data_IF_404199132119
#
_entry.id   IF_404199132119
#
_cell.length_a   1.000
_cell.length_b   1.000
_cell.length_c   1.000
_cell.angle_alpha   90.00
_cell.angle_beta   90.00
_cell.angle_gamma   90.00
#
_symmetry.space_group_name_H-M   'P 1'
#
loop_
_entity.id
_entity.type
_entity.pdbx_description
1 polymer ?
#
# COMPACT_ATOMS: atom_id res chain seq x y z
N UNK A 1 -31.34 -5.43 -0.06
CA UNK A 1 -30.70 -5.40 -1.18
C UNK A 1 -29.60 -6.07 -1.97
N UNK A 2 -29.51 -6.71 -3.02
CA UNK A 2 -28.22 -7.10 -2.78
C UNK A 2 -27.36 -6.89 -3.40
N UNK A 3 -26.49 -6.90 -2.24
CA UNK A 3 -24.88 -6.47 -2.89
C UNK A 3 -24.35 -7.17 -3.69
N UNK A 4 -23.64 -6.95 -4.38
CA UNK A 4 -22.62 -7.64 -5.33
C UNK A 4 -21.06 -7.95 -4.86
N UNK A 5 -20.47 -8.44 -3.78
CA UNK A 5 -19.13 -9.24 -4.13
C UNK A 5 -18.52 -9.84 -4.60
N UNK A 6 -17.39 -8.72 -4.93
CA UNK A 6 -16.35 -9.07 -5.97
C UNK A 6 -15.52 -10.39 -5.79
N UNK A 7 -15.26 -10.77 -6.81
CA UNK A 7 -14.60 -12.78 -6.78
C UNK A 7 -13.58 -12.62 -5.80
N UNK A 8 -12.84 -11.86 -6.10
CA UNK A 8 -11.22 -11.30 -5.14
C UNK A 8 -11.52 -11.10 -3.53
N UNK A 9 -12.65 -10.52 -3.21
CA UNK A 9 -13.21 -10.60 -2.17
C UNK A 9 -13.57 -11.91 -1.04
N UNK A 10 -15.09 -12.84 -2.23
CA UNK A 10 -14.71 -13.94 -1.89
C UNK A 10 -13.79 -14.69 -1.94
N UNK A 11 -12.94 -14.99 -2.47
CA UNK A 11 -11.75 -15.73 -2.40
C UNK A 11 -10.57 -15.74 -1.45
N UNK A 12 -10.41 -14.43 -0.93
CA UNK A 12 -9.80 -14.00 0.27
C UNK A 12 -10.91 -14.70 1.76
N UNK A 13 -11.80 -13.93 1.67
CA UNK A 13 -12.96 -14.42 2.67
C UNK A 13 -12.53 -15.67 2.99
N UNK A 14 -12.78 -16.97 2.03
CA UNK A 14 -12.63 -18.42 1.80
C UNK A 14 -11.57 -18.65 2.15
N UNK A 15 -9.84 -18.57 1.50
CA UNK A 15 -8.93 -18.48 1.85
C UNK A 15 -8.74 -18.58 3.57
N UNK A 16 -9.29 -17.55 4.30
CA UNK A 16 -8.88 -17.18 5.10
C UNK A 16 -9.60 -17.93 6.37
N UNK A 17 -10.80 -18.75 6.01
CA UNK A 17 -11.67 -19.47 6.78
C UNK A 17 -13.05 -18.34 7.44
N UNK A 18 -13.24 -17.56 6.63
CA UNK A 18 -14.06 -16.47 7.12
C UNK A 18 -15.51 -16.22 6.80
N UNK A 19 -15.68 -17.21 6.14
CA UNK A 19 -17.16 -16.89 5.27
C UNK A 19 -18.60 -16.87 5.80
N UNK A 20 -18.72 -17.07 7.51
CA UNK A 20 -19.68 -16.10 8.27
C UNK A 20 -19.66 -14.78 8.29
N UNK A 21 -18.61 -14.10 7.55
CA UNK A 21 -18.37 -12.62 7.45
C UNK A 21 -19.35 -12.16 6.22
N UNK A 22 -19.03 -13.05 5.28
CA UNK A 22 -20.17 -13.04 4.50
C UNK A 22 -21.98 -12.60 4.45
N UNK A 23 -22.27 -13.85 5.21
CA UNK A 23 -23.39 -13.73 5.94
C UNK A 23 -24.26 -12.27 6.86
N UNK A 24 -23.03 -11.64 7.58
CA UNK A 24 -22.90 -10.68 8.73
C UNK A 24 -22.75 -9.41 7.25
N UNK A 25 -22.51 -8.96 6.36
CA UNK A 25 -22.02 -8.10 5.65
C UNK A 25 -23.41 -7.59 5.19
N UNK A 26 -24.29 -8.17 4.62
CA UNK A 26 -25.42 -7.28 4.30
C UNK A 26 -26.07 -6.09 5.13
N UNK A 27 -26.23 -7.08 6.69
CA UNK A 27 -26.87 -6.32 7.71
C UNK A 27 -26.22 -5.24 8.03
N UNK A 28 -24.60 -5.33 7.78
CA UNK A 28 -23.31 -4.81 8.56
C UNK A 28 -23.10 -3.23 7.47
N UNK A 29 -23.79 -3.41 6.24
CA UNK A 29 -23.56 -2.35 5.36
C UNK A 29 -25.34 -1.39 5.59
N UNK A 30 -26.03 -2.06 5.71
CA UNK A 30 -27.80 -1.48 6.09
C UNK A 30 -27.42 -0.80 7.36
N UNK A 31 -26.48 -1.45 8.65
CA UNK A 31 -26.76 -0.36 10.00
C UNK A 31 -25.77 0.91 9.59
N UNK A 32 -24.73 0.81 8.95
CA UNK A 32 -23.47 1.82 8.48
C UNK A 32 -24.56 2.87 7.79
N UNK A 33 -24.87 2.33 6.72
CA UNK A 33 -25.98 2.74 5.75
C UNK A 33 -27.00 3.82 6.37
N UNK A 34 -27.56 3.62 7.84
CA UNK A 34 -28.70 4.10 8.08
C UNK A 34 -27.53 5.13 9.32
N UNK A 35 -26.76 4.49 9.82
CA UNK A 35 -25.50 5.37 10.92
C UNK A 35 -25.13 6.29 10.05
N UNK A 36 -24.87 6.60 8.96
CA UNK A 36 -24.03 7.17 8.60
C UNK A 36 -24.33 8.05 7.33
N UNK A 37 -26.05 7.74 7.07
CA UNK A 37 -27.37 8.46 6.19
C UNK A 37 -26.66 8.35 4.44
N UNK A 38 -25.94 6.91 4.03
CA UNK A 38 -25.82 6.95 3.05
C UNK A 38 -26.67 6.67 2.13
N UNK A 39 -26.27 6.73 0.98
CA UNK A 39 -27.03 6.01 0.17
C UNK A 39 -26.10 4.76 -0.56
N UNK A 40 -26.54 3.55 -0.66
CA UNK A 40 -25.36 2.54 -1.18
C UNK A 40 -25.96 2.52 -2.37
N UNK A 41 -24.43 3.14 -3.42
CA UNK A 41 -24.40 2.23 -4.98
C UNK A 41 -23.67 1.05 -5.38
N UNK A 42 -23.26 0.86 -6.37
CA UNK A 42 -22.52 -0.33 -6.53
C UNK A 42 -21.46 -0.96 -5.65
N UNK A 43 -20.82 -1.92 -6.02
CA UNK A 43 -19.35 -2.29 -5.21
C UNK A 43 -18.82 -2.29 -6.48
N UNK A 44 -16.87 -1.50 -6.32
CA UNK A 44 -16.11 -1.83 -6.84
C UNK A 44 -15.25 -3.29 -7.51
N UNK A 45 -14.99 -3.12 -8.74
CA UNK A 45 -14.32 -5.00 -9.28
C UNK A 45 -13.38 -5.21 -8.33
N UNK A 46 -12.57 -4.01 -7.93
CA UNK A 46 -10.93 -4.04 -7.35
C UNK A 46 -10.95 -4.39 -5.71
N UNK A 47 -9.58 -5.04 -5.47
CA UNK A 47 -9.47 -5.26 -4.12
C UNK A 47 -9.65 -6.64 -3.28
N UNK A 48 -8.59 -6.78 -2.62
CA UNK A 48 -8.56 -8.31 -2.26
C UNK A 48 -8.91 -8.37 -0.49
N UNK A 49 -8.48 -7.09 0.00
CA UNK A 49 -8.98 -7.22 1.57
C UNK A 49 -9.57 -6.17 2.17
N UNK A 50 -10.65 -6.18 1.31
CA UNK A 50 -12.23 -5.02 1.80
C UNK A 50 -12.99 -4.93 0.71
N UNK A 51 -14.16 -5.04 0.78
CA UNK A 51 -15.07 -4.81 0.14
C UNK A 51 -15.16 -3.38 0.01
N UNK A 52 -15.25 -2.33 -1.13
CA UNK A 52 -15.59 -1.51 -1.53
C UNK A 52 -16.61 -0.65 -2.31
N UNK A 53 -17.50 0.03 -1.70
CA UNK A 53 -18.45 0.17 -2.41
C UNK A 53 -19.12 1.59 -2.56
N UNK A 54 -19.58 2.08 -3.60
CA UNK A 54 -19.81 3.48 -4.11
C UNK A 54 -20.97 3.57 -2.96
N UNK A 55 -20.64 5.34 -2.72
CA UNK A 55 -22.00 5.44 -1.66
C UNK A 55 -22.31 7.55 -1.86
N UNK A 56 -23.17 7.71 -1.49
CA UNK A 56 -23.68 9.07 -1.77
C UNK A 56 -24.03 9.85 -0.03
N UNK A 57 -23.60 10.43 0.15
CA UNK A 57 -24.03 11.36 1.68
C UNK A 57 -25.10 12.05 0.84
N UNK A 58 -25.84 12.86 2.18
CA UNK A 58 -26.91 12.81 2.58
C UNK A 58 -27.11 14.63 1.68
N UNK A 59 -25.76 15.27 1.75
CA UNK A 59 -25.83 16.60 0.67
C UNK A 59 -25.66 15.76 -0.83
N UNK A 60 -25.71 14.71 -1.34
CA UNK A 60 -25.63 14.76 -2.60
C UNK A 60 -24.11 14.20 -2.92
N UNK A 61 -22.47 15.00 -1.76
CA UNK A 61 -21.01 14.54 -2.17
C UNK A 61 -21.52 13.01 -2.26
N UNK A 62 -20.43 12.49 -3.09
CA UNK A 62 -19.91 11.11 -3.64
C UNK A 62 -18.86 10.89 -2.48
N UNK A 63 -19.25 9.68 -2.05
CA UNK A 63 -18.03 8.96 -1.52
C UNK A 63 -17.58 7.54 -0.96
N UNK A 64 -17.04 6.89 -0.48
CA UNK A 64 -16.64 5.47 -0.70
C UNK A 64 -16.90 4.89 0.88
N UNK A 65 -17.92 3.86 0.72
CA UNK A 65 -17.49 2.72 2.07
C UNK A 65 -16.81 1.61 1.73
N UNK A 66 -15.42 1.61 2.89
CA UNK A 66 -14.92 0.67 2.89
C UNK A 66 -15.11 -0.51 4.32
N UNK A 67 -14.91 -1.91 3.54
CA UNK A 67 -15.27 -2.58 4.87
C UNK A 67 -14.16 -3.74 4.83
N UNK A 68 -13.03 -3.79 5.61
CA UNK A 68 -12.29 -4.78 5.35
C UNK A 68 -12.42 -6.55 5.94
N UNK A 69 -11.61 -7.29 5.77
CA UNK A 69 -12.18 -8.79 5.63
C UNK A 69 -12.05 -8.69 6.92
N UNK A 70 -12.26 -9.85 8.03
CA UNK A 70 -11.57 -10.20 9.26
C UNK A 70 -10.31 -10.58 9.28
N UNK A 71 -9.29 -9.93 10.26
CA UNK A 71 -8.14 -10.32 10.01
C UNK A 71 -6.90 -9.16 9.73
N UNK A 72 -8.07 -8.09 8.72
CA UNK A 72 -6.99 -7.29 8.83
C UNK A 72 -7.59 -5.99 9.73
N UNK A 73 -6.41 -4.94 10.12
CA UNK A 73 -6.24 -4.45 10.76
C UNK A 73 -6.42 -2.84 10.42
N UNK A 74 -7.96 -2.43 9.68
CA UNK A 74 -8.27 -0.75 9.48
C UNK A 74 -7.77 -0.03 10.01
N UNK A 75 -7.53 0.15 11.45
CA UNK A 75 -7.31 1.12 12.65
C UNK A 75 -6.33 1.75 12.61
N UNK A 76 -5.06 0.80 12.12
CA UNK A 76 -3.67 1.94 11.04
C UNK A 76 -3.85 2.40 9.97
N UNK A 77 -4.63 2.22 9.21
CA UNK A 77 -4.95 2.31 7.65
C UNK A 77 -5.77 4.17 8.35
N UNK A 78 -6.77 4.02 9.12
CA UNK A 78 -7.60 4.99 9.95
C UNK A 78 -6.73 6.27 10.38
N UNK A 79 -5.90 5.73 11.32
CA UNK A 79 -4.82 6.56 11.96
C UNK A 79 -4.18 7.40 10.92
N UNK A 80 -3.42 6.52 9.66
CA UNK A 80 -2.62 7.16 8.92
C UNK A 80 -3.42 8.30 7.64
N UNK A 81 -4.50 7.88 7.66
CA UNK A 81 -5.77 8.66 6.79
C UNK A 81 -5.99 9.88 7.85
N UNK A 82 -6.10 9.68 9.06
CA UNK A 82 -6.35 11.38 9.71
C UNK A 82 -5.53 12.17 9.91
N UNK A 83 -4.45 11.56 10.17
CA UNK A 83 -2.99 12.39 10.33
C UNK A 83 -2.62 13.15 8.73
N UNK A 84 -2.91 11.94 7.65
CA UNK A 84 -2.88 12.30 6.47
C UNK A 84 -4.07 13.63 6.74
N UNK A 85 -5.03 13.60 6.55
CA UNK A 85 -6.31 14.65 6.32
C UNK A 85 -6.64 15.55 5.16
N UNK A 86 -6.30 14.38 4.43
CA UNK A 86 -6.50 14.88 2.36
C UNK A 86 -5.14 14.94 1.89
N UNK A 87 -4.17 14.99 2.82
CA UNK A 87 -2.68 15.53 2.00
C UNK A 87 -2.26 14.27 1.74
N UNK A 88 -2.02 14.34 0.12
CA UNK A 88 -1.47 13.35 -0.33
C UNK A 88 -2.02 11.59 -0.32
N UNK A 89 -2.94 11.87 0.81
CA UNK A 89 -3.59 10.97 0.98
C UNK A 89 -5.85 10.57 0.75
N UNK A 90 -6.29 10.00 0.30
CA UNK A 90 -8.02 9.76 0.12
C UNK A 90 -8.03 10.34 1.89
N UNK A 91 -9.27 11.41 1.56
CA UNK A 91 -9.40 12.21 3.20
C UNK A 91 -10.79 11.17 4.03
N UNK A 92 -10.50 11.13 5.03
CA UNK A 92 -11.08 10.36 6.09
C UNK A 92 -12.54 11.18 6.67
N UNK A 93 -13.65 10.74 6.10
CA UNK A 93 -14.62 11.44 5.99
C UNK A 93 -15.49 10.48 7.57
N UNK A 94 -14.89 9.47 7.87
CA UNK A 94 -15.71 8.50 9.14
C UNK A 94 -15.23 7.12 9.29
N UNK A 95 -15.21 6.76 10.07
CA UNK A 95 -14.88 5.44 10.93
C UNK A 95 -15.44 4.65 11.47
N UNK A 96 -15.60 3.27 11.74
CA UNK A 96 -15.83 2.38 12.85
C UNK A 96 -15.14 1.23 12.35
N UNK A 97 -13.82 1.52 13.69
CA UNK A 97 -12.85 0.54 13.88
C UNK A 97 -13.45 -1.00 14.30
N UNK A 98 -13.98 -0.82 15.07
CA UNK A 98 -15.06 -2.37 15.44
C UNK A 98 -15.72 -2.85 14.40
N UNK A 99 -16.09 -2.12 13.30
CA UNK A 99 -17.29 -2.73 12.55
C UNK A 99 -15.81 -3.09 11.18
N UNK A 100 -14.46 -2.59 11.58
CA UNK A 100 -13.58 -2.97 10.16
C UNK A 100 -13.78 -1.29 8.93
N UNK A 101 -14.51 -0.50 8.92
CA UNK A 101 -15.28 0.41 8.26
C UNK A 101 -14.51 1.40 8.06
N UNK A 102 -14.77 2.50 6.81
CA UNK A 102 -14.20 3.10 6.54
C UNK A 102 -14.88 3.75 5.52
N UNK A 103 -15.29 5.21 6.19
CA UNK A 103 -16.08 6.49 4.74
C UNK A 103 -14.99 7.31 4.32
N UNK A 104 -14.64 7.38 3.10
CA UNK A 104 -13.48 7.89 2.45
C UNK A 104 -14.27 8.51 1.34
N UNK A 105 -13.65 9.74 1.00
CA UNK A 105 -13.77 11.03 -0.08
C UNK A 105 -13.72 9.65 -1.24
N UNK A 106 -14.57 10.41 -2.37
CA UNK A 106 -14.18 9.30 -3.84
C UNK A 106 -13.50 10.13 -4.78
N UNK A 107 -12.80 9.42 -5.00
CA UNK A 107 -11.65 9.24 -5.92
C UNK A 107 -11.65 9.02 -7.38
N UNK A 108 -10.92 9.61 -8.23
CA UNK A 108 -11.58 9.28 -10.00
C UNK A 108 -10.85 7.91 -10.26
N UNK A 109 -10.02 7.83 -11.23
CA UNK A 109 -9.38 6.57 -12.17
C UNK A 109 -8.05 6.44 -11.30
N UNK A 110 -7.28 5.05 -11.36
CA UNK A 110 -6.06 4.78 -10.95
C UNK A 110 -5.52 5.66 -12.22
N UNK A 111 -3.89 6.12 -11.40
CA UNK A 111 -2.78 6.46 -12.28
C UNK A 111 -2.38 5.48 -13.21
N UNK A 112 -2.54 4.33 -13.14
CA UNK A 112 -1.91 3.30 -14.22
C UNK A 112 -3.24 3.58 -15.27
N UNK A 113 -4.28 3.48 -15.34
CA UNK A 113 -5.07 3.82 -16.23
C UNK A 113 -4.88 5.12 -17.11
N UNK A 114 -4.37 5.73 -16.48
CA UNK A 114 -4.52 7.66 -17.37
C UNK A 114 -3.36 8.17 -17.70
N UNK A 115 -2.37 7.83 -17.25
CA UNK A 115 -0.97 8.36 -17.04
C UNK A 115 -0.17 7.06 -17.83
N UNK A 116 0.05 7.17 -19.47
CA UNK A 116 0.40 5.78 -20.09
C UNK A 116 2.06 5.90 -19.89
N UNK A 117 3.18 6.82 -19.92
CA UNK A 117 4.08 6.68 -19.34
C UNK A 117 5.13 6.11 -18.27
N UNK A 118 5.44 5.53 -17.65
CA UNK A 118 6.14 5.05 -16.44
C UNK A 118 6.53 6.01 -15.82
N UNK A 119 7.66 6.68 -16.48
CA UNK A 119 8.39 7.67 -16.35
C UNK A 119 7.41 8.98 -15.70
N UNK A 120 6.61 9.60 -16.34
CA UNK A 120 6.02 10.20 -15.79
C UNK A 120 5.15 9.63 -14.69
N UNK A 121 4.41 8.41 -14.26
CA UNK A 121 3.92 7.88 -12.91
C UNK A 121 4.99 7.85 -11.94
N UNK A 122 6.09 7.59 -12.11
CA UNK A 122 7.19 7.91 -11.33
C UNK A 122 7.82 9.09 -10.06
N UNK A 123 7.40 10.24 -11.60
CA UNK A 123 7.37 11.37 -11.19
C UNK A 123 6.10 12.30 -10.30
N UNK A 124 4.92 11.90 -10.54
CA UNK A 124 3.76 11.66 -10.04
C UNK A 124 3.80 11.68 -8.47
N UNK A 125 3.82 10.21 -8.69
CA UNK A 125 4.28 9.28 -7.32
C UNK A 125 5.26 9.96 -6.28
N UNK A 126 6.12 10.55 -6.78
CA UNK A 126 7.28 11.34 -5.90
C UNK A 126 6.48 12.37 -5.29
N UNK A 127 5.69 13.29 -6.44
CA UNK A 127 5.22 14.20 -5.41
C UNK A 127 3.74 13.98 -5.23
N UNK A 128 3.41 13.12 -5.13
CA UNK A 128 2.19 12.80 -4.24
C UNK A 128 3.02 12.29 -2.44
N UNK A 129 3.99 11.59 -2.73
CA UNK A 129 4.56 11.01 -1.65
C UNK A 129 4.84 12.03 -0.77
N UNK A 130 5.71 13.19 -1.44
CA UNK A 130 6.16 14.56 -1.03
C UNK A 130 4.94 15.24 -0.05
N UNK A 131 4.11 15.18 -0.88
CA UNK A 131 2.81 16.04 -0.08
C UNK A 131 2.23 15.04 1.25
N UNK A 132 2.54 13.57 1.04
CA UNK A 132 2.13 13.05 2.09
C UNK A 132 2.93 13.41 3.50
N UNK A 133 3.98 12.98 3.02
CA UNK A 133 5.01 13.15 4.58
C UNK A 133 5.35 14.67 5.09
N UNK A 134 4.82 14.33 6.45
CA UNK A 134 5.08 14.90 7.64
C UNK A 134 5.43 14.29 8.70
N UNK A 135 6.00 15.38 9.98
CA UNK A 135 7.18 15.11 10.74
C UNK A 135 5.65 14.09 12.01
N UNK A 136 6.04 13.28 12.35
CA UNK A 136 4.90 12.40 13.59
C UNK A 136 6.24 11.88 14.88
N UNK A 137 5.41 12.46 16.03
CA UNK A 137 6.02 12.07 17.08
C UNK A 137 6.22 10.66 17.27
N UNK A 138 6.87 10.17 18.65
CA UNK A 138 7.02 8.67 18.83
C UNK A 138 5.89 8.32 19.71
N UNK A 139 5.38 8.89 20.06
CA UNK A 139 3.45 8.83 20.53
C UNK A 139 2.67 8.99 20.06
N UNK A 140 2.62 8.68 18.70
CA UNK A 140 1.66 8.06 17.66
C UNK A 140 1.81 6.46 17.25
N UNK A 141 0.92 5.68 17.87
CA UNK A 141 0.58 4.53 17.63
C UNK A 141 0.66 3.71 16.09
N UNK A 142 2.05 3.84 15.55
CA UNK A 142 2.01 3.41 13.98
C UNK A 142 3.73 2.93 14.11
N UNK A 143 3.61 1.31 13.32
CA UNK A 143 4.68 0.69 13.12
C UNK A 143 5.85 1.60 12.76
N UNK A 144 7.20 1.33 13.53
CA UNK A 144 8.16 2.06 12.84
C UNK A 144 8.44 1.37 11.47
N UNK A 145 9.14 2.03 10.55
CA UNK A 145 10.42 1.50 9.39
C UNK A 145 11.14 0.36 10.14
N UNK A 146 12.04 0.78 11.22
CA UNK A 146 12.57 -0.21 11.56
C UNK A 146 11.92 -1.61 12.07
N UNK A 147 10.19 -1.32 12.42
CA UNK A 147 10.08 -2.67 13.01
C UNK A 147 9.65 -3.23 11.41
N UNK A 148 9.12 -2.69 10.62
CA UNK A 148 8.42 -2.96 9.60
C UNK A 148 9.86 -4.31 8.68
N UNK A 149 10.77 -3.23 8.97
CA UNK A 149 12.25 -4.29 8.56
C UNK A 149 12.54 -5.94 9.41
N UNK A 150 12.10 -5.20 10.29
CA UNK A 150 12.87 -6.14 11.26
C UNK A 150 11.65 -7.76 10.99
N UNK A 151 10.14 -7.15 11.08
CA UNK A 151 8.96 -7.79 10.35
C UNK A 151 9.27 -8.66 9.10
N UNK A 152 10.05 -8.36 8.08
CA UNK A 152 9.96 -8.92 6.81
C UNK A 152 11.71 -9.53 7.12
N UNK A 153 12.32 -9.52 7.67
CA UNK A 153 13.49 -9.71 8.23
C UNK A 153 12.96 -11.21 8.45
N UNK A 154 12.98 -10.93 9.61
CA UNK A 154 11.77 -12.30 10.54
C UNK A 154 10.92 -13.39 9.11
N UNK A 155 10.19 -13.04 8.14
CA UNK A 155 9.23 -13.70 7.92
C UNK A 155 9.89 -14.10 5.97
N UNK A 156 10.98 -13.11 5.68
CA UNK A 156 11.53 -13.11 4.45
C UNK A 156 11.89 -15.11 4.08
N UNK A 157 12.86 -15.61 5.22
CA UNK A 157 13.34 -17.33 5.00
C UNK A 157 12.48 -18.19 5.03
N UNK A 158 11.19 -17.49 5.07
CA UNK A 158 10.15 -19.28 5.45
C UNK A 158 9.60 -18.66 4.25
N UNK A 159 8.95 -17.91 3.70
CA UNK A 159 8.46 -17.57 2.85
C UNK A 159 9.44 -17.88 1.72
N UNK A 160 10.50 -17.73 1.48
CA UNK A 160 11.32 -17.78 0.25
C UNK A 160 12.03 -19.50 0.49
N UNK A 161 11.71 -19.99 1.28
CA UNK A 161 11.22 -21.42 1.21
C UNK A 161 9.94 -22.46 0.40
N UNK A 162 8.98 -21.33 1.57
CA UNK A 162 7.43 -22.14 1.21
C UNK A 162 7.52 -21.93 -0.49
N UNK A 163 7.99 -20.70 -0.97
CA UNK A 163 7.45 -20.25 -2.19
C UNK A 163 8.57 -21.15 -3.37
N UNK A 164 9.48 -21.86 -2.65
CA UNK A 164 9.93 -23.18 -3.63
C UNK A 164 11.56 -22.58 -3.81
N UNK A 165 11.93 -21.78 -3.31
CA UNK A 165 13.37 -20.88 -3.49
C UNK A 165 13.33 -20.29 -4.35
N UNK A 166 12.61 -19.33 -4.90
CA UNK A 166 12.43 -18.22 -5.92
C UNK A 166 13.27 -17.17 -6.84
N UNK A 167 14.16 -17.39 -5.99
CA UNK A 167 15.77 -16.30 -6.26
C UNK A 167 16.74 -17.11 -5.62
N UNK A 168 17.96 -16.63 -6.29
CA UNK A 168 19.19 -16.73 -5.53
C UNK A 168 19.12 -16.74 -3.73
N UNK A 169 19.82 -17.13 -3.46
CA UNK A 169 20.22 -16.92 -2.01
C UNK A 169 21.18 -15.69 -1.49
N UNK A 170 22.17 -15.61 -2.83
CA UNK A 170 23.02 -13.96 -2.66
C UNK A 170 21.71 -12.73 -2.95
N UNK A 171 20.51 -12.80 -3.20
CA UNK A 171 19.48 -11.84 -3.31
C UNK A 171 18.55 -11.83 -1.83
N UNK A 172 18.64 -12.52 -1.30
CA UNK A 172 17.68 -13.43 -0.20
C UNK A 172 18.83 -12.46 0.96
N UNK A 173 19.83 -12.83 0.75
CA UNK A 173 21.29 -12.24 1.58
C UNK A 173 21.56 -11.10 1.90
N UNK A 174 21.81 -10.87 0.56
CA UNK A 174 21.45 -9.02 0.40
C UNK A 174 20.26 -7.88 1.00
N UNK A 175 18.94 -8.25 0.63
CA UNK A 175 17.84 -8.19 1.16
C UNK A 175 17.92 -8.23 2.81
N UNK A 176 17.94 -8.97 3.46
CA UNK A 176 18.46 -9.41 4.70
C UNK A 176 19.42 -8.35 5.44
N UNK A 177 20.80 -7.98 4.56
CA UNK A 177 21.32 -7.13 5.01
C UNK A 177 20.85 -5.37 4.94
N UNK A 178 20.53 -5.01 3.79
CA UNK A 178 19.50 -3.90 3.24
C UNK A 178 18.65 -3.62 4.66
N UNK A 179 17.60 -4.66 4.79
CA UNK A 179 17.10 -4.80 6.16
C UNK A 179 17.63 -4.62 7.66
N UNK A 180 18.40 -4.94 7.99
CA UNK A 180 19.35 -4.72 9.01
C UNK A 180 20.20 -3.30 9.04
N UNK A 181 20.41 -2.91 7.87
CA UNK A 181 21.06 -1.73 7.45
C UNK A 181 20.17 -0.55 8.02
N UNK A 182 18.74 -0.84 7.54
CA UNK A 182 17.60 0.27 7.70
C UNK A 182 16.67 0.23 9.16
N UNK A 183 16.69 -1.09 9.56
CA UNK A 183 16.59 -0.97 10.88
C UNK A 183 17.40 -0.40 11.77
N UNK A 184 18.94 -0.23 11.60
CA UNK A 184 19.40 -0.04 12.75
C UNK A 184 19.77 2.07 12.31
N UNK A 185 19.70 1.97 10.68
CA UNK A 185 19.10 3.75 11.05
C UNK A 185 17.81 4.79 10.88
N UNK A 186 16.99 3.80 11.86
CA UNK A 186 15.80 4.03 12.06
C UNK A 186 15.90 5.32 13.13
N UNK A 187 15.52 6.74 13.02
CA UNK A 187 15.48 7.74 14.22
C UNK A 187 14.19 8.60 14.15
N UNK A 188 13.65 8.36 15.16
CA UNK A 188 11.98 8.84 15.49
C UNK A 188 12.25 9.97 15.43
N UNK A 189 12.99 10.87 15.54
CA UNK A 189 13.25 12.59 15.58
C UNK A 189 12.72 12.99 14.07
N UNK A 190 13.29 12.45 13.01
CA UNK A 190 13.43 12.63 12.33
C UNK A 190 12.39 11.65 11.03
N UNK A 191 11.67 10.94 11.69
CA UNK A 191 10.40 10.14 11.15
C UNK A 191 9.43 10.91 10.68
N UNK A 192 8.91 10.39 9.55
CA UNK A 192 7.61 11.31 8.71
C UNK A 192 6.02 9.98 9.03
N UNK A 193 5.18 10.72 8.65
CA UNK A 193 4.43 9.58 8.29
C UNK A 193 4.48 9.37 6.32
N UNK A 194 4.75 7.52 6.38
CA UNK A 194 5.18 7.52 4.81
C UNK A 194 3.58 6.58 4.68
N UNK A 195 3.75 5.97 3.51
CA UNK A 195 2.48 5.50 2.88
C UNK A 195 2.82 3.82 3.06
N UNK A 196 4.20 3.54 2.33
CA UNK A 196 4.29 2.29 2.98
C UNK A 196 4.16 1.24 1.59
N UNK A 197 3.23 1.34 0.94
CA UNK A 197 2.95 0.70 -0.29
C UNK A 197 2.54 1.78 -1.65
N UNK A 198 3.74 2.75 -2.13
CA UNK A 198 3.09 3.46 -3.31
C UNK A 198 2.98 2.43 -4.34
N UNK A 199 2.49 3.15 -5.07
CA UNK A 199 2.03 2.42 -6.29
C UNK A 199 1.28 3.08 -7.32
N UNK A 200 0.90 2.85 -8.70
CA UNK A 200 0.38 3.54 -9.72
C UNK A 200 -1.13 3.27 -9.65
N UNK A 201 -1.87 2.34 -8.77
CA UNK A 201 -2.94 1.74 -8.84
C UNK A 201 -3.39 1.91 -7.40
N UNK A 202 -2.80 2.34 -6.61
CA UNK A 202 -3.06 3.25 -5.28
C UNK A 202 -3.09 5.11 -5.47
N UNK A 203 -2.91 5.46 -6.50
CA UNK A 203 -2.71 6.62 -6.45
C UNK A 203 -4.00 6.97 -7.66
N UNK A 204 -4.63 7.80 -7.13
CA UNK A 204 -6.05 7.68 -7.70
C UNK A 204 -6.43 9.33 -8.23
N UNK A 205 -6.95 9.50 -9.46
CA UNK A 205 -7.04 11.00 -9.58
C UNK A 205 -7.99 11.72 -8.49
N UNK A 206 -7.66 12.96 -8.09
CA UNK A 206 -8.45 13.62 -7.41
C UNK A 206 -9.10 14.71 -8.33
N UNK A 207 -10.30 15.00 -7.89
CA UNK A 207 -11.13 16.52 -8.44
C UNK A 207 -10.63 17.75 -8.80
N UNK A 208 -10.14 18.22 -8.32
CA UNK A 208 -8.70 18.93 -8.96
C UNK A 208 -7.43 18.58 -10.28
N UNK A 209 -7.39 17.14 -10.56
CA UNK A 209 -6.70 17.05 -11.40
C UNK A 209 -5.59 16.40 -10.76
N UNK A 210 -4.66 16.97 -9.47
CA UNK A 210 -3.92 15.90 -8.65
C UNK A 210 -4.33 14.87 -8.69
N UNK A 211 -3.10 13.83 -8.05
CA UNK A 211 -3.46 12.64 -7.49
C UNK A 211 -3.17 12.31 -5.89
N UNK A 212 -4.43 11.39 -5.97
CA UNK A 212 -4.19 11.12 -3.90
C UNK A 212 -4.03 9.46 -3.46
N UNK A 213 -3.37 8.99 -2.75
CA UNK A 213 -3.31 7.74 -2.57
C UNK A 213 -4.04 6.90 -1.60
N UNK A 214 -4.59 5.95 -1.82
CA UNK A 214 -5.26 5.00 -1.21
C UNK A 214 -4.81 3.53 -0.31
N UNK A 215 -5.52 3.12 0.57
CA UNK A 215 -4.67 2.19 1.15
C UNK A 215 -3.63 1.90 2.17
N UNK A 216 -3.55 3.18 2.82
CA UNK A 216 -1.26 3.61 3.65
C UNK A 216 -1.77 2.20 4.49
N UNK A 217 -0.39 1.21 4.47
CA UNK A 217 -0.12 0.47 5.18
C UNK A 217 0.17 1.73 6.74
N UNK A 218 0.26 2.68 6.54
CA UNK A 218 0.97 3.96 8.13
C UNK A 218 1.58 3.47 8.39
N UNK A 219 2.37 3.81 8.42
CA UNK A 219 4.24 3.88 9.03
C UNK A 219 4.95 4.98 9.05
N UNK A 220 5.38 5.06 10.73
CA UNK A 220 6.34 6.20 11.04
C UNK A 220 7.74 5.58 10.35
N UNK A 221 8.23 6.60 9.33
CA UNK A 221 9.46 6.04 9.11
C UNK A 221 10.29 7.01 8.75
N UNK A 222 11.59 6.79 8.14
CA UNK A 222 12.15 7.50 6.65
C UNK A 222 11.44 7.94 5.64
N UNK A 223 11.91 8.98 4.95
CA UNK A 223 11.17 9.27 3.45
C UNK A 223 11.61 8.00 2.46
N UNK A 224 12.62 7.55 2.48
CA UNK A 224 13.38 6.02 1.42
C UNK A 224 12.48 5.24 1.44
N UNK A 225 11.91 4.69 2.47
CA UNK A 225 10.57 4.12 2.49
C UNK A 225 9.76 3.82 1.36
N UNK A 226 9.23 5.12 1.26
CA UNK A 226 8.07 5.08 0.27
C UNK A 226 8.54 5.31 -1.38
N UNK A 227 9.91 6.17 -1.31
CA UNK A 227 10.98 5.96 -2.39
C UNK A 227 11.42 4.43 -3.06
N UNK A 228 12.03 3.52 -1.93
CA UNK A 228 11.79 2.23 -2.17
C UNK A 228 11.30 1.94 -3.01
N UNK A 229 9.44 2.12 -2.45
CA UNK A 229 8.17 1.16 -3.46
C UNK A 229 8.32 2.01 -4.63
N UNK A 230 8.46 3.08 -5.23
CA UNK A 230 8.29 3.86 -6.28
C UNK A 230 9.61 2.87 -7.40
N UNK A 231 10.91 3.00 -6.76
CA UNK A 231 11.75 1.89 -7.40
C UNK A 231 11.48 0.49 -7.52
N UNK A 232 10.82 -0.03 -6.97
CA UNK A 232 9.96 -1.71 -7.10
C UNK A 232 8.98 -1.64 -8.42
N UNK A 233 8.16 -0.01 -8.70
CA UNK A 233 7.35 -0.29 -9.58
C UNK A 233 8.14 -0.68 -11.06
N UNK A 234 7.15 -1.14 -11.80
CA UNK A 234 7.29 -1.67 -13.24
C UNK A 234 8.57 -2.38 -13.86
N UNK A 235 8.54 -3.81 -12.81
CA UNK A 235 9.53 -4.03 -12.96
C UNK A 235 9.77 -4.85 -14.59
N UNK A 236 8.82 -4.70 -15.24
CA UNK A 236 9.28 -5.34 -16.66
C UNK A 236 9.60 -3.83 -17.56
N UNK A 237 9.99 -3.34 -17.04
CA UNK A 237 10.75 -1.91 -18.22
C UNK A 237 12.01 -1.87 -18.53
N UNK A 238 12.52 -3.19 -17.81
CA UNK A 238 14.06 -3.31 -17.69
C UNK A 238 14.78 -1.86 -17.71
N UNK A 239 14.32 -0.80 -17.19
CA UNK A 239 15.29 0.74 -17.16
C UNK A 239 16.46 0.23 -16.02
N UNK A 240 17.15 1.24 -16.05
CA UNK A 240 18.01 1.60 -14.80
C UNK A 240 17.95 1.66 -13.83
N UNK A 241 17.54 0.97 -13.03
CA UNK A 241 16.77 1.42 -11.34
C UNK A 241 18.02 1.97 -10.55
N UNK A 242 19.02 2.20 -10.87
CA UNK A 242 19.86 2.87 -9.84
C UNK A 242 20.02 4.61 -10.60
N UNK A 243 19.38 4.65 -11.72
CA UNK A 243 19.63 6.25 -12.32
C UNK A 243 17.63 6.50 -11.99
N UNK A 244 16.98 5.62 -11.71
CA UNK A 244 15.46 5.91 -11.04
C UNK A 244 15.93 6.61 -9.82
N UNK A 245 16.67 5.90 -8.70
CA UNK A 245 17.05 6.14 -7.29
C UNK A 245 17.85 7.10 -7.59
N UNK A 246 18.48 7.72 -8.34
CA UNK A 246 19.40 8.94 -7.88
C UNK A 246 18.64 10.21 -8.68
N UNK A 247 17.51 10.08 -9.54
CA UNK A 247 16.01 10.76 -9.92
C UNK A 247 15.50 11.14 -8.87
N UNK A 248 15.07 10.13 -7.86
CA UNK A 248 14.38 10.24 -7.03
C UNK A 248 15.20 11.40 -5.98
N UNK A 249 16.06 10.69 -5.55
CA UNK A 249 16.77 11.26 -4.55
C UNK A 249 17.32 12.66 -4.75
N UNK A 250 17.49 13.09 -5.94
CA UNK A 250 17.59 14.86 -7.16
C UNK A 250 16.40 15.59 -6.36
N UNK A 251 15.04 14.86 -6.70
CA UNK A 251 14.23 15.30 -6.49
C UNK A 251 13.50 15.70 -5.50
N UNK A 252 14.02 15.14 -4.22
CA UNK A 252 13.76 14.70 -2.55
C UNK A 252 14.28 15.37 -1.71
N UNK A 253 15.96 15.46 -1.73
CA UNK A 253 16.63 15.15 -1.52
C UNK A 253 17.06 14.29 -0.49
N UNK A 254 16.59 13.57 -0.87
CA UNK A 254 16.72 12.06 0.11
C UNK A 254 17.86 11.13 -0.40
N UNK A 255 18.26 10.43 0.69
CA UNK A 255 19.60 9.45 0.16
C UNK A 255 19.49 8.70 -0.76
N UNK A 256 20.00 8.67 -1.87
CA UNK A 256 20.09 7.62 -2.48
C UNK A 256 20.23 5.80 -2.48
N UNK A 257 21.08 6.15 -0.66
CA UNK A 257 21.56 4.59 -0.79
C UNK A 257 20.33 4.23 -0.08
N UNK A 258 19.88 4.80 0.62
CA UNK A 258 18.43 4.55 1.56
C UNK A 258 17.53 4.23 0.75
N UNK A 259 16.94 4.87 -0.42
CA UNK A 259 16.11 4.73 -1.19
C UNK A 259 16.27 3.40 -1.73
N UNK A 260 17.60 3.00 -2.34
CA UNK A 260 18.46 1.62 -2.89
C UNK A 260 17.59 0.42 -1.87
N UNK A 261 18.79 0.70 -0.51
CA UNK A 261 18.21 -0.21 0.08
C UNK A 261 16.81 -0.50 0.48
N UNK A 262 15.75 0.38 0.85
CA UNK A 262 14.16 0.19 0.81
C UNK A 262 13.51 -0.45 -0.51
N UNK A 263 14.26 -0.03 -2.18
CA UNK A 263 13.82 -0.81 -2.93
C UNK A 263 14.21 -1.92 -3.04
N UNK A 264 15.50 -2.30 -2.60
CA UNK A 264 15.89 -4.22 -2.68
C UNK A 264 14.84 -4.45 -2.04
N UNK A 265 14.68 -4.13 -0.07
CA UNK A 265 13.64 -4.64 -0.10
C UNK A 265 12.75 -4.82 0.07
N UNK A 266 11.26 -3.98 -0.67
CA UNK A 266 10.35 -4.09 -1.04
C UNK A 266 10.19 -5.26 -2.63
N UNK A 267 11.65 -4.94 -3.60
CA UNK A 267 11.68 -5.70 -4.19
C UNK A 267 11.66 -7.49 -3.85
N UNK A 268 12.12 -7.37 -2.96
CA UNK A 268 12.92 -9.08 -2.74
C UNK A 268 11.28 -9.74 -1.54
N UNK A 269 11.64 -8.58 -1.06
CA UNK A 269 10.31 -9.61 -0.11
C UNK A 269 8.81 -9.69 -0.85
N UNK A 270 8.60 -8.45 -1.70
CA UNK A 270 7.11 -8.74 -2.37
C UNK A 270 7.62 -9.53 -3.48
N UNK A 271 8.45 -9.64 -4.39
CA UNK A 271 8.75 -10.70 -5.26
C UNK A 271 8.43 -12.07 -4.67
N UNK A 272 9.12 -12.46 -3.61
CA UNK A 272 8.86 -13.79 -2.88
C UNK A 272 7.38 -13.81 -2.17
N UNK A 273 7.12 -13.06 -1.80
CA UNK A 273 5.12 -12.83 -1.44
C UNK A 273 4.43 -12.98 -2.65
N UNK A 274 4.61 -12.49 -3.41
CA UNK A 274 4.22 -12.36 -4.79
C UNK A 274 3.70 -14.09 -5.27
N UNK A 275 5.21 -14.66 -5.57
CA UNK A 275 5.57 -16.22 -6.10
C UNK A 275 4.70 -16.74 -4.83
N UNK A 276 4.63 -17.12 -3.21
CA UNK A 276 4.06 -17.68 -2.79
C UNK A 276 2.53 -17.76 -2.86
N UNK A 277 2.14 -16.58 -3.32
CA UNK A 277 0.50 -16.62 -3.17
C UNK A 277 -0.01 -17.10 -4.77
N UNK A 278 1.48 -17.34 -5.68
CA UNK A 278 0.55 -17.66 -6.96
C UNK A 278 0.34 -16.04 -7.84
N UNK A 279 1.13 -15.33 -7.72
CA UNK A 279 1.16 -14.14 -8.41
C UNK A 279 1.81 -13.56 -9.17
N UNK A 280 1.74 -14.70 -10.67
CA UNK A 280 2.53 -14.18 -11.68
C UNK A 280 2.21 -13.27 -12.84
N UNK A 281 2.79 -12.84 -13.47
CA UNK A 281 4.18 -12.76 -13.45
C UNK A 281 5.01 -12.14 -12.73
N UNK A 282 4.16 -11.34 -11.67
CA UNK A 282 4.62 -10.02 -11.22
C UNK A 282 6.07 -10.36 -10.04
N UNK A 283 5.85 -11.87 -9.21
CA UNK A 283 6.90 -12.07 -8.69
C UNK A 283 7.98 -12.53 -9.48
N UNK A 284 7.79 -13.09 -10.33
CA UNK A 284 9.05 -13.48 -11.22
C UNK A 284 9.73 -12.45 -11.44
N UNK A 285 9.25 -11.13 -12.10
CA UNK A 285 9.91 -10.18 -12.72
C UNK A 285 10.81 -9.63 -11.54
N UNK A 286 10.01 -9.28 -10.57
CA UNK A 286 10.80 -8.38 -9.36
C UNK A 286 12.30 -9.21 -8.83
N UNK A 287 12.08 -10.76 -9.05
CA UNK A 287 12.83 -11.15 -8.33
C UNK A 287 14.02 -11.73 -9.29
N UNK A 288 13.68 -12.06 -10.80
CA UNK A 288 14.59 -11.88 -11.97
C UNK A 288 15.53 -10.73 -12.00
N UNK A 289 14.94 -9.35 -11.67
CA UNK A 289 15.58 -8.09 -11.56
C UNK A 289 16.62 -7.86 -10.35
N UNK A 290 15.76 -8.55 -9.09
CA UNK A 290 16.83 -8.67 -8.16
C UNK A 290 18.28 -9.65 -8.39
N UNK A 291 17.73 -10.84 -8.82
CA UNK A 291 19.34 -11.76 -9.24
C UNK A 291 20.26 -11.18 -9.68
N UNK A 292 19.82 -10.53 -11.17
CA UNK A 292 20.62 -9.66 -11.62
C UNK A 292 21.78 -8.61 -11.36
N UNK A 293 20.36 -7.80 -10.13
CA UNK A 293 21.51 -7.39 -9.88
C UNK A 293 22.57 -7.53 -8.15
N UNK A 294 22.18 -8.65 -7.95
CA UNK A 294 22.72 -9.29 -7.31
C UNK A 294 23.99 -10.23 -7.51
N UNK A 295 24.10 -10.26 -8.88
CA UNK A 295 25.01 -11.66 -9.86
C UNK A 295 26.50 -10.08 -10.05
#
# INVERSE_FOLDING_TARGET
MSLDIPDQVLKTVIADGNESWLDELPGMVDSLAQEWSLMIGSSFAGGHAALVVDVTLVDGTPAVLKIGVPGRDVGQEAMALRLANGRGCAKLLGEDVGRQALLLERLGAPMYDVVADPASRHNLLCEVAVRLWRPIGPDIDLPTGAKLAEQYADRLPELWEQAGRPCSPATVADALNCMNRRRLAHDDRSAVLVHGDIHEMNALQASDGSYKLIDPAGLRAEPACDLGTIVRCNPDLGDDLWARTEQLASRTGVDATAIWEWGTIHRVFSGVYACSIGFQPFGDLLLAEADRLTA
#
